data_IF_349881476377
#
_entry.id   IF_349881476377
#
_cell.length_a   1.000
_cell.length_b   1.000
_cell.length_c   1.000
_cell.angle_alpha   90.00
_cell.angle_beta   90.00
_cell.angle_gamma   90.00
#
_symmetry.space_group_name_H-M   'P 1'
#
loop_
_entity.id
_entity.type
_entity.pdbx_description
1 polymer ?
#
# COMPACT_ATOMS: atom_id res chain seq x y z
N UNK A 1 7.08 -25.09 -22.93
CA UNK A 1 6.17 -24.35 -24.08
C UNK A 1 5.37 -23.04 -23.61
N UNK A 2 6.26 -21.76 -23.92
CA UNK A 2 5.92 -20.50 -23.39
C UNK A 2 4.85 -19.96 -24.67
N UNK A 3 3.77 -19.77 -24.25
CA UNK A 3 2.19 -19.84 -25.08
C UNK A 3 2.81 -18.03 -25.17
N UNK A 4 3.14 -17.44 -25.92
CA UNK A 4 3.06 -16.06 -26.26
C UNK A 4 1.92 -15.44 -26.47
N UNK A 5 1.07 -15.19 -24.97
CA UNK A 5 -0.22 -14.31 -24.74
C UNK A 5 0.07 -13.10 -25.74
N UNK A 6 -1.07 -12.66 -27.03
CA UNK A 6 -0.72 -11.79 -27.61
C UNK A 6 -0.88 -10.58 -27.04
N UNK A 7 -0.26 -9.33 -27.12
CA UNK A 7 -0.52 -8.27 -26.37
C UNK A 7 -1.61 -7.69 -25.92
N UNK A 8 -2.98 -8.23 -26.79
CA UNK A 8 -4.28 -7.90 -26.90
C UNK A 8 -4.78 -8.78 -25.05
N UNK A 9 -4.25 -10.42 -25.29
CA UNK A 9 -4.82 -10.86 -24.42
C UNK A 9 -4.13 -10.67 -22.83
N UNK A 10 -2.90 -10.08 -22.42
CA UNK A 10 -1.80 -9.95 -21.67
C UNK A 10 -2.57 -8.57 -20.92
N UNK A 11 -3.43 -7.34 -21.94
CA UNK A 11 -4.28 -6.32 -21.53
C UNK A 11 -4.78 -7.06 -20.81
N UNK A 12 -5.81 -7.53 -21.25
CA UNK A 12 -7.61 -8.27 -20.80
C UNK A 12 -7.32 -9.01 -19.55
N UNK A 13 -5.51 -9.78 -19.61
CA UNK A 13 -6.00 -10.44 -17.95
C UNK A 13 -5.05 -9.23 -17.13
N UNK A 14 -4.80 -8.43 -17.01
CA UNK A 14 -3.80 -7.19 -16.25
C UNK A 14 -5.02 -6.28 -16.33
N UNK A 15 -6.03 -5.93 -16.73
CA UNK A 15 -7.33 -5.28 -16.56
C UNK A 15 -8.31 -6.02 -15.59
N UNK A 16 -8.12 -7.18 -15.60
CA UNK A 16 -8.61 -8.52 -14.68
C UNK A 16 -8.39 -8.55 -13.46
N UNK A 17 -6.95 -8.49 -13.34
CA UNK A 17 -6.13 -8.79 -11.70
C UNK A 17 -5.94 -7.13 -11.39
N UNK A 18 -6.12 -5.60 -12.28
CA UNK A 18 -6.79 -4.70 -11.17
C UNK A 18 -8.23 -4.48 -10.85
N UNK A 19 -9.05 -5.00 -11.54
CA UNK A 19 -10.38 -5.34 -11.31
C UNK A 19 -10.93 -5.98 -10.10
N UNK A 20 -10.31 -7.21 -9.85
CA UNK A 20 -10.48 -8.34 -8.68
C UNK A 20 -9.56 -7.48 -7.80
N UNK A 21 -8.09 -7.54 -8.08
CA UNK A 21 -7.58 -6.98 -6.73
C UNK A 21 -7.94 -5.26 -6.88
N UNK A 22 -7.58 -4.93 -5.52
CA UNK A 22 -7.97 -3.31 -5.22
C UNK A 22 -6.25 -3.11 -5.05
N UNK A 23 -5.55 -1.66 -5.82
CA UNK A 23 -4.68 -0.92 -5.40
C UNK A 23 -3.36 -1.92 -5.27
N UNK A 24 -3.13 -2.34 -6.68
CA UNK A 24 -2.39 -2.92 -7.48
C UNK A 24 -1.30 -2.16 -7.75
N UNK A 25 0.22 -2.74 -7.14
CA UNK A 25 1.50 -1.97 -7.34
C UNK A 25 2.16 -2.88 -8.83
N UNK A 26 2.91 -2.30 -9.46
CA UNK A 26 3.40 -2.45 -10.21
C UNK A 26 4.16 -3.78 -10.09
N UNK A 27 4.68 -3.93 -8.83
CA UNK A 27 5.47 -5.16 -8.14
C UNK A 27 4.37 -6.28 -8.45
N UNK A 28 3.03 -6.35 -8.02
CA UNK A 28 2.00 -7.39 -8.25
C UNK A 28 2.16 -7.52 -9.40
N UNK A 29 2.13 -6.75 -10.73
CA UNK A 29 2.08 -6.59 -11.76
C UNK A 29 2.79 -7.64 -12.35
N UNK A 30 4.19 -7.15 -12.40
CA UNK A 30 5.21 -7.79 -12.86
C UNK A 30 5.23 -9.68 -12.16
N UNK A 31 5.01 -9.60 -10.94
CA UNK A 31 4.54 -11.13 -10.82
C UNK A 31 4.18 -11.83 -10.94
N UNK A 32 2.70 -11.47 -11.63
CA UNK A 32 1.84 -11.63 -12.16
C UNK A 32 1.72 -12.31 -13.98
N UNK A 33 2.94 -11.03 -14.60
CA UNK A 33 2.93 -11.39 -16.12
C UNK A 33 4.40 -11.34 -16.46
N UNK A 34 5.51 -11.42 -15.51
CA UNK A 34 6.72 -11.98 -16.16
C UNK A 34 7.87 -10.78 -15.23
N UNK A 35 9.13 -11.11 -14.24
CA UNK A 35 9.97 -10.15 -13.85
C UNK A 35 11.11 -9.94 -14.85
N UNK A 36 11.11 -9.39 -16.35
CA UNK A 36 12.10 -9.01 -16.66
C UNK A 36 13.20 -7.87 -16.52
N UNK A 37 13.32 -7.63 -15.22
CA UNK A 37 14.18 -6.82 -14.35
C UNK A 37 14.71 -5.94 -15.07
N UNK A 38 14.23 -5.04 -15.85
CA UNK A 38 14.40 -3.46 -16.19
C UNK A 38 14.01 -2.74 -16.79
N UNK A 39 12.33 -2.82 -17.21
CA UNK A 39 11.65 -1.78 -17.44
C UNK A 39 10.61 -1.13 -16.84
N UNK A 40 10.39 0.43 -16.89
CA UNK A 40 9.65 1.11 -16.11
C UNK A 40 9.17 1.96 -17.05
N UNK A 41 7.25 2.40 -16.15
CA UNK A 41 6.57 3.42 -16.96
C UNK A 41 7.18 4.63 -16.01
N UNK A 42 7.62 5.89 -16.98
CA UNK A 42 7.52 7.21 -16.45
C UNK A 42 6.20 7.60 -16.98
N UNK A 43 6.36 8.93 -15.86
CA UNK A 43 5.20 9.93 -16.50
C UNK A 43 5.62 10.93 -16.77
N UNK A 44 6.58 11.22 -15.75
CA UNK A 44 7.71 12.39 -16.49
C UNK A 44 9.32 12.57 -16.67
N UNK A 45 10.03 13.14 -17.15
CA UNK A 45 11.78 12.43 -17.22
C UNK A 45 12.07 12.62 -15.71
N UNK A 46 12.76 11.38 -15.66
CA UNK A 46 13.35 10.93 -14.38
C UNK A 46 11.96 10.67 -13.22
N UNK A 47 10.85 10.76 -13.36
CA UNK A 47 10.26 10.22 -12.63
C UNK A 47 9.17 9.19 -12.65
N UNK A 48 9.33 7.78 -12.13
CA UNK A 48 9.21 6.52 -12.87
C UNK A 48 8.06 6.14 -11.21
N UNK A 49 6.94 5.45 -12.11
CA UNK A 49 5.76 5.28 -11.43
C UNK A 49 5.12 4.28 -11.70
N UNK A 50 6.23 3.04 -12.42
CA UNK A 50 5.42 1.21 -12.24
C UNK A 50 7.40 1.25 -13.08
N UNK A 51 8.34 0.73 -12.06
CA UNK A 51 9.28 -0.35 -12.08
C UNK A 51 9.05 -1.66 -12.10
N UNK A 52 10.39 -2.42 -12.59
CA UNK A 52 9.91 -4.02 -12.59
C UNK A 52 9.55 -4.54 -13.64
N UNK A 53 8.51 -3.34 -14.47
CA UNK A 53 7.87 -4.57 -15.91
C UNK A 53 8.78 -5.11 -16.94
N UNK A 54 7.90 -5.65 -17.38
CA UNK A 54 8.70 -5.89 -18.94
C UNK A 54 8.32 -4.96 -19.90
N UNK A 55 8.92 -5.07 -21.13
CA UNK A 55 8.39 -4.17 -21.99
C UNK A 55 6.91 -4.13 -22.40
N UNK A 56 6.33 -6.05 -22.79
CA UNK A 56 5.22 -5.55 -23.24
C UNK A 56 4.13 -5.26 -22.00
N UNK A 57 4.37 -5.74 -20.91
CA UNK A 57 3.67 -5.38 -19.10
C UNK A 57 3.84 -4.00 -19.23
N UNK A 58 4.97 -3.14 -19.44
CA UNK A 58 4.84 -1.80 -19.54
C UNK A 58 3.54 -1.04 -21.04
N UNK A 59 3.82 -1.66 -22.37
CA UNK A 59 3.04 -1.12 -23.09
C UNK A 59 1.32 -1.62 -22.73
N UNK A 60 1.37 -2.51 -22.12
CA UNK A 60 0.09 -3.20 -21.87
C UNK A 60 -0.58 -2.26 -21.12
N UNK A 61 0.07 -1.56 -19.36
CA UNK A 61 -0.48 -0.83 -18.90
C UNK A 61 -0.74 0.40 -19.01
N UNK A 62 0.17 0.81 -20.40
CA UNK A 62 -0.04 2.34 -21.00
C UNK A 62 -1.47 2.56 -21.50
N UNK A 63 -1.45 1.15 -22.43
CA UNK A 63 -2.84 1.47 -23.26
C UNK A 63 -3.85 1.39 -22.46
N UNK A 64 -3.66 0.77 -21.55
CA UNK A 64 -5.26 0.64 -19.93
C UNK A 64 -4.93 1.99 -19.57
N UNK A 65 -4.18 2.87 -19.57
CA UNK A 65 -4.03 4.12 -18.79
C UNK A 65 -4.48 4.80 -20.04
N UNK A 66 -4.03 5.01 -21.12
CA UNK A 66 -4.84 6.14 -22.18
C UNK A 66 -5.42 5.68 -22.81
N UNK A 67 -5.79 4.66 -22.60
CA UNK A 67 -7.80 4.65 -22.81
C UNK A 67 -8.67 4.76 -21.55
N UNK A 68 -8.72 5.29 -20.36
CA UNK A 68 -8.85 5.19 -19.17
C UNK A 68 -9.40 4.27 -18.70
N UNK A 69 -9.22 3.24 -18.72
CA UNK A 69 -9.65 1.78 -18.27
C UNK A 69 -9.16 1.61 -16.69
N UNK A 70 -8.07 1.89 -16.52
CA UNK A 70 -7.23 2.49 -15.46
C UNK A 70 -6.54 3.62 -15.10
N UNK A 71 -6.37 3.56 -13.93
CA UNK A 71 -6.04 4.90 -13.46
C UNK A 71 -5.06 4.53 -12.23
N UNK A 72 -3.81 5.42 -11.95
CA UNK A 72 -3.37 5.30 -11.24
C UNK A 72 -3.24 6.52 -9.83
N UNK A 73 -2.94 6.32 -8.56
CA UNK A 73 -3.23 7.19 -7.73
C UNK A 73 -1.54 7.06 -6.42
N UNK A 74 -1.09 7.83 -6.13
CA UNK A 74 -0.35 7.73 -5.50
C UNK A 74 -0.46 6.74 -4.04
N UNK A 75 0.77 5.86 -3.23
CA UNK A 75 0.71 4.90 -2.50
C UNK A 75 1.62 5.05 -2.01
N UNK A 76 2.19 4.72 -0.77
CA UNK A 76 3.52 4.48 0.11
C UNK A 76 3.76 3.67 -0.13
N UNK A 77 5.61 3.59 -0.05
CA UNK A 77 6.50 2.30 -0.63
C UNK A 77 6.07 1.08 0.63
N UNK A 78 5.33 1.20 1.56
CA UNK A 78 5.17 -0.23 2.25
C UNK A 78 4.38 -1.03 1.52
N UNK A 79 3.59 -0.26 0.32
CA UNK A 79 2.94 -1.27 -0.69
C UNK A 79 3.83 -2.41 -1.35
N UNK A 80 4.65 -1.54 -1.98
CA UNK A 80 5.95 -2.17 -2.82
C UNK A 80 6.60 -2.59 -1.73
N UNK A 81 6.77 -2.41 -0.68
CA UNK A 81 8.04 -3.46 0.16
C UNK A 81 7.12 -5.47 0.03
N UNK A 82 5.37 -4.81 0.96
CA UNK A 82 5.24 -5.86 1.03
C UNK A 82 4.97 -6.62 -0.08
N UNK A 83 5.04 -6.06 -1.28
CA UNK A 83 4.85 -6.79 -2.72
C UNK A 83 6.39 -7.75 -3.32
N UNK A 84 7.24 -6.97 -2.64
CA UNK A 84 8.54 -7.65 -2.36
C UNK A 84 9.67 -6.73 -3.21
N UNK A 85 9.19 -5.47 -3.73
CA UNK A 85 9.98 -4.54 -4.27
C UNK A 85 10.31 -3.53 -3.53
N UNK A 86 12.00 -3.12 -3.40
CA UNK A 86 12.98 -2.21 -2.78
C UNK A 86 13.45 -1.43 -3.49
N UNK A 87 13.33 -0.01 -3.42
CA UNK A 87 13.99 0.83 -4.71
C UNK A 87 14.67 1.34 -4.18
N UNK A 88 16.07 1.65 -4.12
CA UNK A 88 16.91 2.72 -3.93
C UNK A 88 16.91 3.92 -4.67
N UNK A 89 15.55 4.76 -4.28
CA UNK A 89 15.51 6.02 -5.31
C UNK A 89 14.83 7.06 -3.99
N UNK A 90 15.21 8.80 -4.67
CA UNK A 90 14.78 9.00 -3.86
C UNK A 90 12.58 9.12 -4.30
N UNK A 91 12.06 9.19 -2.98
CA UNK A 91 10.79 9.08 -3.36
C UNK A 91 10.38 10.75 -3.73
N UNK A 92 9.26 11.06 -4.36
CA UNK A 92 8.35 12.02 -4.34
C UNK A 92 6.86 11.75 -4.97
N UNK A 93 6.34 12.66 -4.31
CA UNK A 93 4.34 11.98 -4.67
C UNK A 93 4.19 13.54 -5.33
N UNK A 94 4.81 14.52 -6.20
CA UNK A 94 5.19 15.87 -6.91
C UNK A 94 5.23 15.04 -8.39
N UNK A 95 4.20 15.44 -9.32
CA UNK A 95 4.50 15.08 -10.46
C UNK A 95 5.30 16.56 -11.23
N UNK A 96 5.92 15.94 -11.35
CA UNK A 96 7.15 17.01 -12.30
C UNK A 96 8.46 16.16 -12.99
N UNK A 97 9.35 16.82 -14.07
CA UNK A 97 10.44 16.45 -13.93
C UNK A 97 11.54 16.19 -12.66
N UNK A 98 12.32 15.88 -12.59
CA UNK A 98 13.82 15.57 -11.84
C UNK A 98 14.76 15.69 -12.72
N UNK A 99 15.95 16.07 -11.91
CA UNK A 99 17.19 16.41 -12.28
C UNK A 99 17.31 14.49 -12.30
N UNK A 100 17.04 13.79 -11.58
CA UNK A 100 17.91 12.33 -11.29
C UNK A 100 16.73 11.71 -11.06
N UNK A 101 16.85 10.24 -11.35
CA UNK A 101 15.60 9.10 -11.09
C UNK A 101 15.01 9.67 -10.04
N UNK A 102 13.92 9.34 -9.67
CA UNK A 102 13.06 9.92 -8.48
C UNK A 102 11.74 8.94 -8.89
N UNK A 103 11.05 8.11 -7.42
CA UNK A 103 10.08 7.27 -7.82
C UNK A 103 9.16 7.81 -7.35
N UNK A 104 7.86 7.98 -7.52
CA UNK A 104 6.00 8.14 -7.29
C UNK A 104 5.81 6.57 -7.09
N UNK A 105 5.85 6.47 -5.72
CA UNK A 105 5.26 4.41 -5.69
C UNK A 105 3.48 5.13 -6.10
N UNK A 106 2.76 4.14 -7.07
CA UNK A 106 1.78 4.01 -7.36
C UNK A 106 1.16 3.21 -7.29
N UNK A 107 -0.16 2.35 -7.31
CA UNK A 107 -1.33 2.01 -7.29
C UNK A 107 -1.92 2.11 -7.95
N UNK A 108 -2.38 0.99 -9.26
CA UNK A 108 -3.03 1.01 -10.27
C UNK A 108 -4.72 0.52 -9.68
N UNK A 109 -5.62 1.32 -10.21
CA UNK A 109 -7.04 1.10 -9.68
C UNK A 109 -8.56 1.07 -11.35
N UNK A 110 -9.43 0.36 -10.87
CA UNK A 110 -10.12 0.96 -11.88
C UNK A 110 -10.99 2.14 -11.71
N UNK A 111 -11.75 2.36 -12.40
CA UNK A 111 -12.22 4.17 -12.69
C UNK A 111 -12.91 4.42 -11.11
N UNK A 112 -13.50 3.26 -10.87
CA UNK A 112 -13.98 3.75 -9.36
C UNK A 112 -13.55 3.72 -8.02
N UNK A 113 -12.85 2.74 -8.36
CA UNK A 113 -11.59 2.80 -6.74
C UNK A 113 -11.26 4.48 -7.05
N UNK A 114 -10.42 4.53 -8.10
CA UNK A 114 -9.28 5.37 -7.80
C UNK A 114 -10.54 7.03 -7.75
N UNK A 115 -11.66 7.19 -8.36
CA UNK A 115 -12.48 8.26 -7.69
C UNK A 115 -12.29 8.27 -6.37
N UNK A 116 -12.36 6.94 -5.75
CA UNK A 116 -13.03 6.75 -3.94
C UNK A 116 -11.33 7.48 -3.46
N UNK A 117 -10.67 6.73 -4.00
CA UNK A 117 -9.23 6.97 -3.64
C UNK A 117 -8.62 8.27 -3.58
N UNK A 118 -8.84 9.31 -4.75
CA UNK A 118 -8.82 10.80 -4.97
C UNK A 118 -9.80 11.57 -3.66
N UNK A 119 -11.31 11.23 -3.55
CA UNK A 119 -12.01 11.57 -2.61
C UNK A 119 -11.13 11.15 -1.16
N UNK A 120 -10.32 10.31 -0.97
CA UNK A 120 -10.11 10.60 0.43
C UNK A 120 -8.46 11.10 0.61
N UNK A 121 -8.00 10.90 -0.73
CA UNK A 121 -6.69 12.56 -0.52
C UNK A 121 -7.10 13.76 -0.20
N UNK A 122 -8.05 14.25 -1.10
CA UNK A 122 -9.14 15.41 -0.76
C UNK A 122 -9.47 15.74 0.68
N UNK A 123 -10.15 14.93 1.22
CA UNK A 123 -10.61 14.67 2.85
C UNK A 123 -9.59 14.64 3.72
N UNK A 124 -8.92 13.78 3.02
CA UNK A 124 -7.46 14.13 4.47
C UNK A 124 -6.49 15.25 4.09
N UNK A 125 -6.25 15.82 3.53
CA UNK A 125 -5.76 17.42 2.73
C UNK A 125 -4.30 16.36 2.28
N UNK A 126 -4.32 15.00 1.69
CA UNK A 126 -2.84 15.03 0.85
C UNK A 126 -2.05 14.61 1.97
N UNK A 127 -2.26 14.37 3.48
CA UNK A 127 -1.67 14.18 4.53
C UNK A 127 -1.45 12.73 4.60
N UNK A 128 0.00 12.24 4.38
CA UNK A 128 0.96 10.80 4.31
C UNK A 128 1.39 11.22 2.66
N UNK A 129 0.94 11.84 2.08
CA UNK A 129 1.78 12.20 0.88
C UNK A 129 3.00 13.47 0.49
N UNK A 130 3.12 13.83 1.83
CA UNK A 130 3.92 15.01 1.98
C UNK A 130 5.31 14.24 1.71
N UNK A 131 5.82 14.65 0.50
CA UNK A 131 7.60 14.45 0.54
C UNK A 131 8.48 14.97 1.24
N UNK A 132 8.12 15.68 2.36
CA UNK A 132 9.36 16.24 3.06
C UNK A 132 8.53 15.57 4.97
N UNK A 133 7.25 15.05 4.64
CA UNK A 133 7.53 14.03 5.81
C UNK A 133 8.48 13.38 6.17
N UNK A 134 8.93 13.21 6.99
CA UNK A 134 9.95 11.54 7.22
C UNK A 134 9.42 10.45 6.73
N UNK A 135 10.27 9.95 6.10
CA UNK A 135 10.21 8.65 5.73
C UNK A 135 9.72 7.65 6.82
N UNK A 136 8.50 6.94 6.91
CA UNK A 136 7.96 6.30 7.97
C UNK A 136 8.45 4.94 7.82
N UNK A 137 9.09 4.65 6.30
CA UNK A 137 10.13 3.25 6.28
C UNK A 137 11.39 3.61 6.80
N UNK A 138 12.30 4.54 6.76
CA UNK A 138 13.66 5.33 7.36
C UNK A 138 13.73 4.48 8.41
N UNK A 139 14.70 4.07 8.37
CA UNK A 139 15.03 3.00 9.62
C UNK A 139 14.14 1.80 9.80
N UNK A 140 13.18 1.48 9.04
CA UNK A 140 12.19 -0.19 9.15
C UNK A 140 13.37 -1.01 8.61
N UNK A 141 14.09 -1.84 9.82
CA UNK A 141 14.88 -2.73 9.32
C UNK A 141 13.39 -3.93 8.62
N UNK A 142 13.49 -4.47 7.78
CA UNK A 142 12.94 -5.32 7.29
C UNK A 142 13.57 -6.63 7.75
N UNK A 143 12.48 -7.55 8.91
CA UNK A 143 12.79 -8.65 8.96
C UNK A 143 12.35 -9.81 8.01
N UNK A 144 13.33 -9.40 6.84
CA UNK A 144 12.92 -10.64 5.87
C UNK A 144 11.63 -10.92 5.20
N UNK A 145 11.75 -10.28 3.39
CA UNK A 145 10.43 -10.39 3.22
C UNK A 145 10.00 -12.03 2.64
N UNK A 146 9.71 -12.62 3.71
CA UNK A 146 8.98 -13.32 4.19
C UNK A 146 7.42 -13.40 3.32
N UNK A 147 7.33 -13.77 1.81
CA UNK A 147 5.92 -13.58 1.35
C UNK A 147 5.05 -14.71 1.88
N UNK A 148 5.54 -15.40 2.85
CA UNK A 148 5.16 -16.81 3.42
C UNK A 148 4.14 -16.40 4.90
N UNK A 149 4.51 -14.69 5.30
CA UNK A 149 3.54 -14.85 6.66
C UNK A 149 2.23 -14.66 6.51
N UNK A 150 1.51 -15.64 7.46
CA UNK A 150 0.49 -15.51 7.75
C UNK A 150 -0.24 -14.56 9.05
N UNK A 151 -0.99 -13.68 9.19
CA UNK A 151 -1.41 -13.55 10.19
C UNK A 151 -2.34 -14.66 11.13
N UNK A 152 -2.18 -14.90 12.49
CA UNK A 152 -3.26 -16.11 12.79
C UNK A 152 -3.76 -15.47 13.61
N UNK A 153 -4.13 -13.67 13.28
CA UNK A 153 -5.66 -13.31 13.94
C UNK A 153 -5.70 -13.35 15.48
N UNK A 154 -4.60 -13.03 15.92
CA UNK A 154 -4.27 -13.39 17.93
C UNK A 154 -4.86 -12.09 18.36
N UNK A 155 -4.83 -11.10 17.25
CA UNK A 155 -5.61 -9.79 18.46
C UNK A 155 -4.11 -9.11 19.61
N UNK A 156 -3.06 -9.39 19.56
CA UNK A 156 -2.37 -8.85 20.24
C UNK A 156 -1.84 -7.47 19.99
N UNK A 157 -1.31 -7.39 18.52
CA UNK A 157 -1.74 -6.20 17.64
C UNK A 157 -2.53 -5.14 17.95
N UNK A 158 -4.09 -5.81 18.10
CA UNK A 158 -4.80 -4.51 18.28
C UNK A 158 -4.92 -4.31 19.41
N UNK A 159 -4.77 -4.94 20.45
CA UNK A 159 -4.53 -4.01 22.22
C UNK A 159 -3.22 -3.38 22.55
N UNK A 160 -2.45 -2.98 21.46
CA UNK A 160 -0.98 -1.66 21.54
C UNK A 160 -1.76 -0.91 21.45
N UNK A 161 -1.10 0.17 22.28
CA UNK A 161 -1.52 1.69 22.56
C UNK A 161 -0.88 2.64 20.95
N UNK A 162 -0.07 2.05 20.89
CA UNK A 162 0.60 2.90 19.22
C UNK A 162 -0.65 3.22 18.46
N UNK A 163 -0.16 4.35 17.84
CA UNK A 163 -1.04 5.20 16.40
C UNK A 163 -1.26 3.80 15.23
N UNK A 164 -2.06 3.58 14.85
CA UNK A 164 -2.04 2.77 13.62
C UNK A 164 -2.43 3.72 12.48
N UNK A 165 -1.80 4.07 11.84
CA UNK A 165 -1.66 5.33 10.48
C UNK A 165 -2.92 4.82 9.67
N UNK A 166 -3.15 5.76 8.82
CA UNK A 166 -4.26 5.21 7.45
C UNK A 166 -4.08 6.16 6.62
N UNK A 167 -4.01 5.43 5.34
CA UNK A 167 -3.90 5.80 3.95
C UNK A 167 -4.87 5.95 3.30
N UNK A 168 -4.95 7.19 2.25
CA UNK A 168 -6.17 7.28 1.37
C UNK A 168 -6.43 5.85 0.95
N UNK A 169 -5.65 4.70 0.78
CA UNK A 169 -6.36 3.75 0.17
C UNK A 169 -6.84 2.79 1.51
N UNK A 170 -6.27 2.78 2.77
CA UNK A 170 -6.61 2.13 3.81
C UNK A 170 -8.46 2.86 4.23
N UNK A 171 -8.76 4.15 4.33
CA UNK A 171 -9.67 4.14 4.09
C UNK A 171 -10.94 4.01 2.64
N UNK A 172 -10.30 3.76 1.58
CA UNK A 172 -11.21 3.23 0.73
C UNK A 172 -11.42 1.76 0.86
N UNK A 173 -10.36 0.99 1.14
CA UNK A 173 -10.53 -0.62 1.51
C UNK A 173 -11.81 -0.63 2.60
N UNK A 174 -11.71 0.22 3.62
CA UNK A 174 -12.60 0.06 4.57
C UNK A 174 -13.58 0.29 4.39
N UNK A 175 -13.79 1.56 3.82
CA UNK A 175 -14.77 2.29 3.32
C UNK A 175 -15.91 1.23 2.35
N UNK A 176 -14.98 0.12 1.44
CA UNK A 176 -15.90 -0.74 0.91
C UNK A 176 -16.17 -1.91 1.72
N UNK A 177 -15.50 -2.57 2.14
CA UNK A 177 -15.78 -3.24 3.43
C UNK A 177 -16.90 -3.34 4.24
N UNK A 178 -17.01 -2.27 4.88
CA UNK A 178 -18.08 -1.56 5.58
C UNK A 178 -19.47 -1.05 4.65
N UNK A 179 -19.60 -0.80 3.44
CA UNK A 179 -20.09 -0.73 2.32
C UNK A 179 -20.67 0.81 3.11
N UNK A 180 -19.94 2.14 3.41
CA UNK A 180 -20.22 3.58 4.00
C UNK A 180 -19.41 3.91 2.57
N UNK A 181 -19.94 5.35 3.07
CA UNK A 181 -19.22 6.30 2.40
C UNK A 181 -17.72 6.84 2.43
N UNK A 182 -17.30 7.24 1.69
CA UNK A 182 -15.69 7.45 2.34
C UNK A 182 -15.52 8.68 3.47
N UNK A 183 -16.45 9.88 3.34
CA UNK A 183 -16.49 11.23 4.32
C UNK A 183 -17.34 10.21 5.49
N UNK A 184 -18.03 9.41 5.60
CA UNK A 184 -18.78 8.61 6.87
C UNK A 184 -17.41 7.71 7.00
N UNK A 185 -16.64 6.83 6.58
CA UNK A 185 -15.65 6.20 6.92
C UNK A 185 -14.55 7.36 7.73
N UNK A 186 -14.07 8.58 7.44
CA UNK A 186 -13.22 9.16 8.05
C UNK A 186 -13.63 9.79 9.45
N UNK A 187 -14.88 10.52 9.44
CA UNK A 187 -15.62 10.79 9.79
C UNK A 187 -15.58 9.79 11.57
N UNK A 188 -15.77 8.67 11.18
CA UNK A 188 -16.17 8.03 12.35
C UNK A 188 -15.06 7.12 13.17
N UNK A 189 -13.78 6.82 11.99
CA UNK A 189 -13.12 6.04 12.44
C UNK A 189 -11.30 6.41 12.28
N UNK A 190 -11.29 7.55 11.87
CA UNK A 190 -9.91 8.36 11.25
C UNK A 190 -10.00 9.52 12.45
N UNK A 191 -8.96 9.72 12.82
CA UNK A 191 -8.33 10.95 13.74
C UNK A 191 -7.38 11.41 13.35
N UNK A 192 -6.80 13.07 13.10
CA UNK A 192 -5.56 13.46 12.88
C UNK A 192 -4.69 13.45 13.95
N UNK A 193 -3.81 12.91 14.36
CA UNK A 193 -2.98 12.79 15.82
C UNK A 193 -1.44 13.63 15.03
N UNK A 194 -0.84 13.60 16.12
CA UNK A 194 0.39 14.40 16.47
C UNK A 194 1.51 13.30 16.35
N UNK A 195 2.70 12.85 15.27
CA UNK A 195 3.25 11.82 15.87
C UNK A 195 4.93 12.44 15.64
N UNK A 196 5.39 12.69 16.90
CA UNK A 196 6.86 13.40 16.91
C UNK A 196 6.43 14.92 16.23
N UNK A 197 7.22 15.23 15.79
CA UNK A 197 6.51 17.12 14.77
C UNK A 197 5.95 16.98 13.89
N UNK A 198 4.97 15.55 13.31
CA UNK A 198 4.17 15.79 12.56
C UNK A 198 2.88 15.36 12.58
N UNK A 199 2.02 15.37 11.98
CA UNK A 199 0.74 14.92 11.45
C UNK A 199 0.21 14.14 10.96
N UNK A 200 -0.44 13.00 11.39
CA UNK A 200 -0.90 11.86 10.64
C UNK A 200 -2.26 11.37 10.91
N UNK A 201 -2.92 10.99 10.00
CA UNK A 201 -4.16 10.25 10.34
C UNK A 201 -4.06 9.24 10.74
N UNK A 202 -4.81 8.44 11.58
CA UNK A 202 -4.78 7.17 12.40
C UNK A 202 -6.09 6.67 12.62
N UNK A 203 -6.38 5.36 12.77
CA UNK A 203 -7.77 5.22 12.81
C UNK A 203 -8.03 5.63 14.78
N UNK A 204 -9.01 5.94 14.83
CA UNK A 204 -9.79 6.46 16.55
C UNK A 204 -9.83 5.00 17.08
N UNK A 205 -8.81 5.77 17.95
CA UNK A 205 -8.61 4.35 19.18
C UNK A 205 -8.92 5.07 20.55
N UNK A 206 -9.66 4.12 21.44
CA UNK A 206 -9.74 3.86 22.68
C UNK A 206 -8.89 2.37 22.69
N UNK A 207 -8.03 2.55 23.52
CA UNK A 207 -7.60 1.15 23.62
C UNK A 207 -8.71 0.32 24.23
N UNK A 208 -8.66 -1.15 23.46
CA UNK A 208 -8.11 -1.80 22.41
C UNK A 208 -8.76 -1.43 21.30
N UNK A 209 -8.14 -1.51 20.01
CA UNK A 209 -8.59 -0.81 18.84
C UNK A 209 -10.28 -0.66 18.38
N UNK A 210 -10.61 0.13 18.13
CA UNK A 210 -12.23 0.00 17.63
C UNK A 210 -12.88 -1.42 16.70
N UNK A 211 -11.92 -1.57 16.31
CA UNK A 211 -12.33 -2.79 15.10
C UNK A 211 -11.62 -3.96 15.85
N UNK A 212 -11.46 -4.18 17.12
CA UNK A 212 -11.05 -5.22 17.50
C UNK A 212 -12.47 -5.77 18.34
N UNK A 213 -12.89 -6.74 18.05
CA UNK A 213 -13.93 -7.90 18.69
C UNK A 213 -12.94 -8.36 20.18
N UNK A 214 -13.37 -8.30 20.94
CA UNK A 214 -12.57 -8.83 22.23
C UNK A 214 -13.54 -10.20 22.49
N UNK A 215 -14.41 -10.48 22.28
CA UNK A 215 -15.32 -11.19 22.73
C UNK A 215 -14.79 -12.91 21.39
N UNK A 216 -14.39 -11.97 20.68
CA UNK A 216 -14.02 -13.09 19.39
C UNK A 216 -12.82 -13.28 19.21
N UNK A 217 -12.14 -12.72 19.62
CA UNK A 217 -10.09 -11.76 19.68
C UNK A 217 -10.16 -11.69 18.01
N UNK A 218 -11.09 -11.12 17.45
CA UNK A 218 -10.62 -11.45 16.14
C UNK A 218 -11.04 -9.70 15.76
N UNK A 219 -9.99 -9.26 14.17
CA UNK A 219 -10.26 -8.29 13.62
C UNK A 219 -11.87 -8.17 12.65
N UNK A 220 -12.03 -7.09 12.77
CA UNK A 220 -13.71 -7.06 12.46
C UNK A 220 -13.56 -6.66 10.55
N UNK A 221 -12.35 -5.27 10.39
CA UNK A 221 -12.19 -4.98 8.91
C UNK A 221 -10.76 -6.41 9.04
N UNK A 222 -10.30 -6.90 8.93
CA UNK A 222 -8.83 -8.03 8.82
C UNK A 222 -8.99 -8.17 7.72
N UNK A 223 -9.33 -8.61 6.57
CA UNK A 223 -9.32 -8.04 4.89
C UNK A 223 -9.05 -6.61 4.46
N UNK A 224 -9.71 -5.76 5.25
CA UNK A 224 -9.49 -4.32 4.59
C UNK A 224 -8.38 -3.65 5.87
N UNK A 225 -7.80 -4.59 6.44
CA UNK A 225 -6.76 -3.64 7.66
C UNK A 225 -5.96 -2.95 6.80
N UNK A 226 -5.41 -1.80 7.69
CA UNK A 226 -4.52 -0.83 6.99
C UNK A 226 -3.47 -1.40 6.67
N UNK A 227 -2.32 -0.39 5.89
CA UNK A 227 -1.11 -1.06 5.43
C UNK A 227 -0.22 -1.26 6.67
N UNK A 228 -0.15 -0.76 7.40
CA UNK A 228 0.61 -1.11 8.48
C UNK A 228 0.13 -1.83 9.62
N UNK A 229 -1.14 -2.36 9.37
CA UNK A 229 -1.25 -3.96 10.42
C UNK A 229 -1.07 -4.93 9.44
N UNK A 230 -1.29 -4.48 8.06
CA UNK A 230 -0.81 -5.74 7.04
C UNK A 230 0.74 -6.00 7.02
N UNK A 231 1.77 -5.11 7.18
CA UNK A 231 3.04 -4.74 7.28
C UNK A 231 3.42 -5.76 8.99
N UNK A 232 2.97 -5.14 9.70
CA UNK A 232 3.63 -6.20 10.60
C UNK A 232 2.87 -7.34 11.10
N UNK A 233 3.84 -7.83 11.41
CA UNK A 233 5.47 -7.82 12.21
C UNK A 233 7.00 -7.40 11.19
N UNK A 234 6.38 -7.81 10.36
CA UNK A 234 7.25 -7.95 9.27
C UNK A 234 8.22 -6.69 8.87
N UNK A 235 7.38 -5.35 8.68
CA UNK A 235 7.81 -3.90 9.06
C UNK A 235 7.33 -2.75 10.20
N UNK A 236 8.58 -3.12 11.05
CA UNK A 236 8.11 -2.28 12.17
C UNK A 236 9.96 -1.78 12.52
N UNK A 237 9.30 -0.40 13.29
CA UNK A 237 10.49 0.28 13.47
C UNK A 237 11.09 -0.38 14.84
N UNK A 238 12.74 -0.98 15.16
CA UNK A 238 13.06 -1.78 16.57
C UNK A 238 12.61 -0.51 17.54
N UNK A 239 12.40 -1.32 18.02
CA UNK A 239 11.99 -0.71 19.80
C UNK A 239 12.98 -0.62 20.38
N UNK A 240 13.52 0.50 21.20
CA UNK A 240 14.88 0.99 21.71
C UNK A 240 15.54 0.35 22.20
N UNK A 241 14.69 -1.24 22.79
CA UNK A 241 16.02 -2.44 23.13
C UNK A 241 16.59 -3.13 22.48
N UNK A 242 16.29 -3.25 21.12
CA UNK A 242 16.69 -4.13 19.72
C UNK A 242 15.95 -5.31 19.51
N UNK A 243 15.22 -5.70 20.25
CA UNK A 243 14.38 -6.76 19.94
C UNK A 243 13.37 -6.61 18.65
N UNK A 244 13.59 -7.92 18.15
CA UNK A 244 12.28 -7.51 16.74
C UNK A 244 11.16 -7.63 17.22
N UNK A 245 10.31 -7.41 16.81
CA UNK A 245 8.57 -7.32 17.31
C UNK A 245 8.21 -8.62 16.82
N UNK A 246 8.69 -9.76 15.93
CA UNK A 246 8.39 -10.51 15.69
C UNK A 246 8.49 -11.72 17.26
N UNK A 247 9.31 -11.22 18.41
CA UNK A 247 9.54 -12.17 19.71
C UNK A 247 8.12 -11.98 20.42
N UNK A 248 6.71 -11.25 20.02
CA UNK A 248 5.44 -11.07 20.48
C UNK A 248 4.27 -11.40 19.40
N UNK A 249 5.35 -11.56 18.22
CA UNK A 249 3.90 -12.01 17.56
C UNK A 249 3.72 -13.16 17.45
N UNK A 250 2.59 -14.17 17.35
CA UNK A 250 3.00 -16.28 18.09
C UNK A 250 3.19 -16.29 16.36
N UNK A 251 2.59 -15.46 15.41
CA UNK A 251 2.52 -16.08 14.10
C UNK A 251 3.99 -15.80 13.17
N UNK A 252 4.81 -15.50 13.79
CA UNK A 252 6.10 -15.03 13.50
C UNK A 252 6.90 -15.27 13.86
N UNK A 253 6.62 -16.09 15.11
CA UNK A 253 7.72 -17.03 16.01
C UNK A 253 8.75 -17.91 14.98
N UNK A 254 8.52 -18.38 14.21
CA UNK A 254 8.97 -19.21 13.04
C UNK A 254 9.74 -18.07 12.02
N UNK A 255 9.74 -17.32 12.19
CA UNK A 255 10.35 -16.57 11.06
C UNK A 255 11.82 -15.71 10.88
#
# INVERSE_FOLDING_TARGET
MTYRTGTADLKREMERLIRSERHVTSARIARAFGEDGGGAVTCAENLVVAPGLSEEASEALIALVSEGRVFWSPISRTAYHLDGIFLDLPVSYVQRPFDSPTWLPAAFNPPRVHRRVMEAIQLMGGVGLDPEAPDPDRGSHLYGVHTEFECGRCGRCCTLSSPISLEPQDVERISALLEIGIRKTIRKYAALVEVGDHRAWSVKRDSPCTFFDQDRSLCKIHAARPIVCRAFPLLSPRTAGGEPPASWCPSARDL
#
